data_IF_356975453518
#
_entry.id   IF_356975453518
#
_cell.length_a   1.000
_cell.length_b   1.000
_cell.length_c   1.000
_cell.angle_alpha   90.00
_cell.angle_beta   90.00
_cell.angle_gamma   90.00
#
_symmetry.space_group_name_H-M   'P 1'
#
loop_
_entity.id
_entity.type
_entity.pdbx_description
1 polymer ?
#
# COMPACT_ATOMS: atom_id res chain seq x y z
N UNK A 1 -1.75 -8.00 -14.53
CA UNK A 1 -1.75 -6.77 -13.87
C UNK A 1 -1.34 -5.59 -15.17
N UNK A 2 -2.27 -4.68 -15.33
CA UNK A 2 -2.12 -3.84 -16.11
C UNK A 2 -1.11 -2.87 -15.41
N UNK A 3 -0.23 -2.21 -16.17
CA UNK A 3 0.97 -1.51 -15.89
C UNK A 3 0.06 0.03 -15.65
N UNK A 4 1.03 0.37 -14.77
CA UNK A 4 1.02 1.80 -13.88
C UNK A 4 0.85 2.75 -14.39
N UNK A 5 -0.54 3.51 -14.03
CA UNK A 5 -0.08 5.03 -15.03
C UNK A 5 1.03 6.08 -14.62
N UNK A 6 1.69 5.68 -13.36
CA UNK A 6 2.55 6.30 -13.22
C UNK A 6 4.25 5.30 -13.48
N UNK A 7 4.51 5.37 -14.91
CA UNK A 7 5.49 4.14 -15.02
C UNK A 7 6.69 4.58 -14.72
N UNK A 8 7.33 5.92 -14.27
CA UNK A 8 8.51 6.64 -13.50
C UNK A 8 8.88 5.78 -12.16
N UNK A 9 7.12 6.01 -11.52
CA UNK A 9 6.97 5.23 -10.12
C UNK A 9 7.52 3.45 -10.19
N UNK A 10 6.58 3.15 -10.83
CA UNK A 10 6.93 1.44 -11.14
C UNK A 10 8.15 0.90 -11.40
N UNK A 11 8.66 1.86 -12.56
CA UNK A 11 10.00 1.41 -12.90
C UNK A 11 11.42 1.39 -12.25
N UNK A 12 11.28 2.60 -11.32
CA UNK A 12 12.33 3.05 -10.36
C UNK A 12 12.23 2.66 -8.79
N UNK A 13 11.90 1.82 -8.41
CA UNK A 13 12.04 1.09 -7.09
C UNK A 13 13.47 1.23 -6.28
N UNK A 14 13.30 1.62 -5.24
CA UNK A 14 14.59 1.91 -4.41
C UNK A 14 14.63 0.69 -3.22
N UNK A 15 15.77 0.17 -3.37
CA UNK A 15 16.19 -0.95 -2.24
C UNK A 15 15.17 -1.18 -1.23
N UNK A 16 14.56 -1.85 -0.37
CA UNK A 16 14.28 -2.27 0.59
C UNK A 16 12.66 -3.31 0.28
N UNK A 17 12.22 -3.63 1.57
CA UNK A 17 11.30 -4.46 2.02
C UNK A 17 9.87 -4.93 0.64
N UNK A 18 9.83 -3.69 0.13
CA UNK A 18 8.47 -3.57 -0.68
C UNK A 18 9.09 -3.72 -2.03
N UNK A 19 10.58 -3.12 -2.65
CA UNK A 19 10.87 -3.83 -3.73
C UNK A 19 10.93 -5.56 -3.64
N UNK A 20 11.55 -6.09 -2.05
CA UNK A 20 11.83 -7.38 -2.61
C UNK A 20 10.37 -8.38 -2.26
N UNK A 21 9.23 -7.73 -2.22
CA UNK A 21 7.95 -8.48 -2.20
C UNK A 21 7.45 -8.16 -3.57
N UNK A 22 7.30 -7.27 -4.25
CA UNK A 22 6.55 -6.84 -5.66
C UNK A 22 7.84 -7.92 -6.48
N UNK A 23 8.87 -7.68 -6.46
CA UNK A 23 10.37 -9.10 -7.27
C UNK A 23 9.52 -10.49 -6.81
N UNK A 24 9.65 -11.04 -5.66
CA UNK A 24 8.60 -11.96 -5.46
C UNK A 24 7.11 -12.42 -5.75
N UNK A 25 6.51 -11.01 -6.06
CA UNK A 25 4.89 -11.56 -5.84
C UNK A 25 4.92 -11.38 -7.70
N UNK A 26 5.61 -10.88 -8.32
CA UNK A 26 6.19 -11.18 -9.89
C UNK A 26 6.87 -12.38 -10.51
N UNK A 27 7.15 -12.51 -9.46
CA UNK A 27 7.81 -13.98 -9.78
C UNK A 27 7.23 -15.26 -9.86
N UNK A 28 5.93 -15.24 -9.14
CA UNK A 28 4.98 -16.50 -8.69
C UNK A 28 4.30 -16.24 -9.62
N UNK A 29 4.14 -14.76 -10.45
CA UNK A 29 2.48 -14.01 -11.28
C UNK A 29 1.39 -13.85 -10.48
N UNK A 30 1.66 -13.34 -9.01
CA UNK A 30 0.56 -13.68 -8.04
C UNK A 30 0.33 -11.81 -8.19
N UNK A 31 -1.22 -11.39 -7.98
CA UNK A 31 -1.12 -10.21 -7.75
C UNK A 31 -0.88 -9.47 -6.28
N UNK A 32 -0.71 -8.08 -6.61
CA UNK A 32 -0.22 -7.91 -5.34
C UNK A 32 -0.77 -5.75 -5.54
N UNK A 33 -0.90 -5.65 -3.76
CA UNK A 33 -1.00 -3.75 -3.81
C UNK A 33 -0.79 -3.02 -5.24
N UNK A 34 -1.13 -2.73 -6.17
CA UNK A 34 0.00 -1.37 -6.50
C UNK A 34 0.39 -0.46 -5.92
N UNK A 35 -0.30 -0.17 -4.79
CA UNK A 35 0.60 0.55 -3.86
C UNK A 35 2.34 0.29 -3.53
N UNK A 36 2.06 -1.25 -3.77
CA UNK A 36 3.69 -1.40 -3.10
C UNK A 36 4.17 -0.25 -4.11
N UNK A 37 4.29 0.01 -5.13
CA UNK A 37 5.61 0.50 -6.24
C UNK A 37 5.75 2.18 -5.62
N UNK A 38 4.54 2.40 -5.10
CA UNK A 38 4.88 3.90 -4.40
C UNK A 38 5.77 3.71 -3.19
N UNK A 39 5.40 2.71 -2.36
CA UNK A 39 6.23 2.45 -1.19
C UNK A 39 7.94 2.15 -1.73
N UNK A 40 7.74 1.08 -2.36
CA UNK A 40 9.34 1.09 -2.89
C UNK A 40 9.87 2.36 -3.86
N UNK A 41 9.48 3.15 -4.51
CA UNK A 41 9.46 4.43 -4.99
C UNK A 41 9.97 5.45 -3.93
N UNK A 42 9.56 5.70 -3.00
CA UNK A 42 9.89 6.51 -2.06
C UNK A 42 9.89 6.05 -0.50
N UNK A 43 10.76 4.96 -0.18
CA UNK A 43 10.84 4.17 1.16
C UNK A 43 11.04 5.20 2.48
N UNK A 44 11.99 6.57 2.34
CA UNK A 44 12.06 6.84 3.54
C UNK A 44 10.83 7.76 3.76
N UNK A 45 9.67 8.40 2.90
CA UNK A 45 8.40 8.76 3.31
C UNK A 45 7.51 7.88 3.28
N UNK A 46 7.11 6.89 2.66
CA UNK A 46 6.42 5.38 3.03
C UNK A 46 6.39 4.51 4.04
N UNK A 47 7.88 4.17 4.48
CA UNK A 47 7.91 3.43 5.50
C UNK A 47 7.04 4.10 7.12
N UNK A 48 7.06 5.26 6.85
CA UNK A 48 6.48 5.80 8.19
C UNK A 48 4.92 5.82 8.17
N UNK A 49 4.13 5.80 6.76
CA UNK A 49 2.52 5.73 6.10
C UNK A 49 2.22 4.11 6.73
N UNK A 50 3.20 3.47 6.34
CA UNK A 50 3.37 1.85 6.44
C UNK A 50 2.47 1.71 8.02
N UNK A 51 3.42 2.16 8.78
CA UNK A 51 3.56 1.82 10.35
C UNK A 51 2.50 2.70 10.66
N UNK A 52 2.53 3.78 10.41
CA UNK A 52 1.14 4.77 11.04
C UNK A 52 -0.35 3.69 10.24
N UNK A 53 -0.30 3.38 9.90
CA UNK A 53 -1.82 2.61 9.08
C UNK A 53 -1.30 1.42 9.80
N UNK A 54 -0.26 0.68 10.02
CA UNK A 54 -0.62 -0.53 10.83
C UNK A 54 -1.24 -0.09 11.88
N UNK A 55 -0.81 0.40 13.12
CA UNK A 55 -1.09 0.67 14.25
C UNK A 55 -2.01 1.41 14.47
N UNK A 56 -2.95 2.21 13.71
CA UNK A 56 -4.18 2.74 13.15
C UNK A 56 -5.37 1.70 13.16
N UNK A 57 -5.35 1.17 12.06
CA UNK A 57 -5.89 0.23 11.64
C UNK A 57 -6.18 -1.24 12.28
N UNK A 58 -4.38 -1.51 12.64
CA UNK A 58 -4.85 -3.38 13.64
C UNK A 58 -4.16 -3.22 14.77
N UNK A 59 -3.51 -1.74 15.44
CA UNK A 59 -3.53 -1.97 16.77
C UNK A 59 -4.26 -2.20 17.99
N UNK A 60 -4.11 -2.19 19.24
CA UNK A 60 -4.93 -2.52 20.23
C UNK A 60 -5.66 -1.07 20.44
N UNK A 61 -7.22 -1.11 20.53
CA UNK A 61 -8.19 -0.13 20.87
C UNK A 61 -9.72 -0.73 20.86
N UNK A 62 -10.85 0.61 21.09
CA UNK A 62 -12.02 0.05 21.48
C UNK A 62 -12.84 -0.25 20.19
N UNK A 63 -11.97 0.26 19.05
CA UNK A 63 -13.06 -0.45 18.17
C UNK A 63 -11.93 -1.43 17.53
N UNK A 64 -13.33 -2.55 16.83
CA UNK A 64 -12.72 -3.02 16.02
C UNK A 64 -11.96 -2.65 14.81
N UNK A 65 -10.89 -4.20 14.07
CA UNK A 65 -10.50 -3.56 12.60
C UNK A 65 -11.34 -3.27 11.74
N UNK A 66 -12.48 -4.20 11.81
CA UNK A 66 -13.93 -4.44 10.75
C UNK A 66 -14.11 -2.89 11.11
N UNK A 67 -14.89 -2.17 11.98
CA UNK A 67 -14.91 -0.92 12.29
C UNK A 67 -14.16 0.33 11.19
N UNK A 68 -13.10 0.27 11.72
CA UNK A 68 -11.82 0.93 11.09
C UNK A 68 -11.15 1.20 9.93
N UNK A 69 -12.28 -0.60 8.68
CA UNK A 69 -12.37 -0.41 7.65
C UNK A 69 -13.09 0.01 7.00
N UNK A 70 -14.49 -0.19 7.64
CA UNK A 70 -15.65 0.71 7.13
C UNK A 70 -14.96 2.24 7.25
N UNK A 71 -14.85 2.93 8.41
CA UNK A 71 -14.31 4.25 8.28
C UNK A 71 -13.49 4.45 7.18
N UNK A 72 -12.68 3.33 6.49
CA UNK A 72 -11.50 3.58 5.81
C UNK A 72 -11.49 3.63 4.01
N UNK A 73 -13.03 3.00 4.31
CA UNK A 73 -13.53 2.48 3.05
C UNK A 73 -14.86 3.74 2.60
N UNK A 74 -15.70 4.51 3.83
CA UNK A 74 -16.53 5.06 3.50
C UNK A 74 -15.57 6.83 3.22
N UNK A 75 -14.38 6.99 3.78
CA UNK A 75 -14.23 8.20 3.68
C UNK A 75 -13.35 7.82 1.98
N UNK A 76 -12.34 6.78 1.88
CA UNK A 76 -11.58 6.62 0.54
C UNK A 76 -13.60 6.90 -0.69
N UNK A 77 -14.24 6.26 -0.38
CA UNK A 77 -15.67 6.72 -1.50
C UNK A 77 -15.63 8.54 -1.54
N UNK A 78 -16.13 8.56 -0.48
CA UNK A 78 -15.98 10.73 -0.41
C UNK A 78 -15.01 11.18 -1.23
N UNK A 79 -13.79 10.69 -0.78
CA UNK A 79 -12.19 11.27 -1.75
C UNK A 79 -12.66 10.58 -3.19
N UNK A 80 -13.26 9.85 -3.87
CA UNK A 80 -13.16 9.15 -5.04
C UNK A 80 -11.82 8.95 -5.17
N UNK A 81 -11.04 8.10 -4.32
CA UNK A 81 -10.09 7.31 -4.06
C UNK A 81 -10.54 5.57 -4.38
N UNK A 82 -10.05 5.50 -5.87
CA UNK A 82 -10.94 3.82 -6.18
C UNK A 82 -9.30 2.67 -6.22
N UNK A 83 -8.52 3.37 -5.56
CA UNK A 83 -7.49 2.66 -5.47
C UNK A 83 -7.54 1.03 -4.17
#
# INVERSE_FOLDING_TARGET
>A
MNPMFLPGVEQNPQPGAYRDAIQTMQATGAEYPQIWHLFAFRPQATQHLARFTQEILRGPAPMSPGIRELIAAYTSYGNECPF
#
